data_IF_330660072274
#
_entry.id   IF_330660072274
#
_cell.length_a   1.000
_cell.length_b   1.000
_cell.length_c   1.000
_cell.angle_alpha   90.00
_cell.angle_beta   90.00
_cell.angle_gamma   90.00
#
_symmetry.space_group_name_H-M   'P 1'
#
loop_
_entity.id
_entity.type
_entity.pdbx_description
1 polymer ?
#
# COMPACT_ATOMS: atom_id res chain seq x y z
N UNK A 1 5.50 15.19 18.73
CA UNK A 1 4.57 15.19 17.60
C UNK A 1 2.87 15.08 18.16
N UNK A 2 2.39 16.31 17.70
CA UNK A 2 1.02 16.48 17.75
C UNK A 2 0.30 15.23 16.60
N UNK A 3 -0.87 14.81 16.78
CA UNK A 3 -1.86 13.64 15.67
C UNK A 3 -1.52 14.27 14.25
N UNK A 4 -1.40 15.34 14.39
CA UNK A 4 -1.66 16.31 12.77
C UNK A 4 -0.05 15.48 12.25
N UNK A 5 0.84 16.18 13.27
CA UNK A 5 1.95 15.95 12.55
C UNK A 5 2.37 14.75 12.31
N UNK A 6 2.10 13.54 13.50
CA UNK A 6 2.17 12.11 12.99
C UNK A 6 1.40 12.00 11.53
N UNK A 7 0.22 12.35 11.33
CA UNK A 7 -0.56 12.17 10.23
C UNK A 7 0.36 12.41 8.56
N UNK A 8 0.74 13.94 8.80
CA UNK A 8 1.35 14.50 7.95
C UNK A 8 2.90 13.76 7.87
N UNK A 9 3.18 12.98 8.70
CA UNK A 9 4.88 12.39 8.71
C UNK A 9 4.35 10.81 7.78
N UNK A 10 3.33 10.33 8.04
CA UNK A 10 3.10 8.90 7.86
C UNK A 10 2.73 9.15 6.10
N UNK A 11 2.50 10.26 5.79
CA UNK A 11 2.47 10.11 3.99
C UNK A 11 0.42 9.71 3.34
N UNK A 12 0.17 9.21 4.49
CA UNK A 12 -1.43 8.43 3.50
C UNK A 12 -1.85 9.65 2.46
N UNK A 13 -1.77 8.98 1.47
CA UNK A 13 -2.64 9.80 0.59
C UNK A 13 -3.88 9.68 0.65
N UNK A 14 -4.77 10.67 -0.54
CA UNK A 14 -6.28 10.04 -0.94
C UNK A 14 -5.89 8.58 -0.89
N UNK A 15 -5.45 8.00 -1.94
CA UNK A 15 -6.11 7.22 -2.70
C UNK A 15 -5.94 5.87 -0.93
N UNK A 16 -5.28 5.53 -0.24
CA UNK A 16 -5.43 4.94 0.74
C UNK A 16 -6.69 4.77 1.28
N UNK A 17 -7.13 6.31 1.48
CA UNK A 17 -8.04 6.21 2.07
C UNK A 17 -9.62 5.31 1.00
N UNK A 18 -9.44 5.80 -0.31
CA UNK A 18 -10.48 5.82 -1.10
C UNK A 18 -10.23 4.07 -1.51
N UNK A 19 -9.39 3.14 -1.57
CA UNK A 19 -9.24 2.17 -1.38
C UNK A 19 -10.35 1.50 -0.57
N UNK A 20 -9.82 2.06 0.82
CA UNK A 20 -10.35 1.43 2.24
C UNK A 20 -9.09 0.69 2.88
N UNK A 21 -8.23 1.19 2.75
CA UNK A 21 -6.67 0.88 2.86
C UNK A 21 -7.12 1.91 4.90
N UNK A 22 -7.01 2.76 4.77
CA UNK A 22 -6.83 4.03 5.78
C UNK A 22 -8.55 4.27 6.17
N UNK A 23 -9.00 4.18 7.19
CA UNK A 23 -10.12 5.26 7.80
C UNK A 23 -9.85 5.49 9.19
N UNK A 24 -11.20 6.27 9.70
CA UNK A 24 -10.65 6.96 10.96
C UNK A 24 -10.29 5.96 12.23
N UNK A 25 -10.31 4.68 12.59
CA UNK A 25 -10.12 3.74 13.27
C UNK A 25 -8.62 3.41 13.15
N UNK A 26 -8.28 2.65 11.56
CA UNK A 26 -6.42 2.47 11.43
C UNK A 26 -5.82 3.35 11.39
N UNK A 27 -6.45 4.74 11.22
CA UNK A 27 -5.56 5.82 11.58
C UNK A 27 -5.12 6.06 12.86
N UNK A 28 -6.32 6.11 13.66
CA UNK A 28 -6.42 6.36 15.49
C UNK A 28 -5.43 5.52 15.44
N UNK A 29 -5.45 4.00 15.71
CA UNK A 29 -4.99 3.22 15.65
C UNK A 29 -3.30 2.97 15.33
N UNK A 30 -2.88 3.42 14.03
CA UNK A 30 -1.33 3.90 13.63
C UNK A 30 -0.71 5.13 14.23
N UNK A 31 -1.58 5.76 14.59
CA UNK A 31 -0.74 6.98 15.06
C UNK A 31 -0.66 6.92 16.54
N UNK A 32 -1.52 5.77 17.63
CA UNK A 32 -1.19 5.22 18.82
C UNK A 32 0.00 4.70 18.83
N UNK A 33 0.38 3.59 17.56
CA UNK A 33 1.16 2.63 17.36
C UNK A 33 2.46 3.16 17.25
N UNK A 34 2.44 4.37 16.47
CA UNK A 34 3.82 5.00 15.74
C UNK A 34 4.02 5.83 17.23
N UNK A 35 3.43 6.42 18.23
CA UNK A 35 4.33 7.32 19.22
C UNK A 35 4.60 5.62 20.01
N UNK A 36 4.42 4.77 20.19
CA UNK A 36 4.65 3.35 21.17
C UNK A 36 5.80 2.90 20.40
N UNK A 37 6.29 3.09 19.15
CA UNK A 37 7.68 2.51 18.81
C UNK A 37 8.77 3.53 18.71
N UNK A 38 9.94 2.56 18.71
CA UNK A 38 11.22 3.17 18.61
C UNK A 38 11.58 3.00 17.26
N UNK A 39 11.16 2.90 16.31
CA UNK A 39 11.17 3.06 14.30
C UNK A 39 10.21 4.17 13.74
N UNK A 40 10.30 5.23 13.72
CA UNK A 40 9.66 5.68 12.91
C UNK A 40 9.25 6.22 11.24
N UNK A 41 10.04 4.87 10.78
CA UNK A 41 10.65 4.72 9.67
C UNK A 41 8.62 4.78 8.71
N UNK A 42 8.06 5.93 7.72
CA UNK A 42 7.16 5.84 7.23
C UNK A 42 6.21 5.02 6.57
N UNK A 43 7.37 4.75 5.79
CA UNK A 43 7.30 3.38 5.04
C UNK A 43 7.04 1.73 5.64
N UNK A 44 7.02 1.64 7.01
CA UNK A 44 7.07 0.67 7.89
C UNK A 44 5.76 1.07 7.99
N UNK A 45 5.17 1.78 8.40
CA UNK A 45 3.79 2.51 8.82
C UNK A 45 2.76 1.78 7.60
N UNK A 46 2.88 2.29 6.62
CA UNK A 46 2.53 2.39 4.79
C UNK A 46 2.35 0.73 5.13
N UNK A 47 3.41 0.12 4.71
CA UNK A 47 3.35 -1.16 4.15
C UNK A 47 2.54 -1.93 5.29
N UNK A 48 2.69 -1.78 6.48
CA UNK A 48 2.24 -2.73 7.49
C UNK A 48 0.47 -2.27 7.31
N UNK A 49 -0.08 -0.94 7.17
CA UNK A 49 -1.26 -0.22 6.67
C UNK A 49 -1.85 -1.37 5.50
N UNK A 50 -0.88 -1.51 4.35
CA UNK A 50 -1.32 -2.31 3.17
C UNK A 50 -1.25 -4.04 3.68
N UNK A 51 -0.40 -4.40 4.54
CA UNK A 51 -0.69 -5.76 4.47
C UNK A 51 -1.97 -6.06 5.68
N UNK A 52 -2.27 -5.69 6.36
CA UNK A 52 -3.35 -5.48 7.28
C UNK A 52 -4.78 -5.26 6.36
N UNK A 53 -5.01 -4.62 5.18
CA UNK A 53 -5.81 -4.96 4.58
C UNK A 53 -5.49 -5.77 3.60
N UNK A 54 -4.58 -6.29 3.20
CA UNK A 54 -4.67 -7.67 2.61
C UNK A 54 -5.02 -9.13 3.32
N UNK A 55 -4.36 -8.61 4.52
CA UNK A 55 -5.34 -9.63 5.83
C UNK A 55 -6.94 -10.32 5.75
N UNK A 56 -7.37 -8.72 5.64
CA UNK A 56 -8.73 -9.11 5.98
C UNK A 56 -9.88 -8.82 4.55
N UNK A 57 -8.74 -8.98 3.05
CA UNK A 57 -9.44 -9.17 2.30
C UNK A 57 -9.02 -10.18 0.96
N UNK A 58 -8.85 -12.01 2.10
CA UNK A 58 -8.33 -12.66 1.07
C UNK A 58 -8.61 -12.88 -0.08
N UNK A 59 -9.60 -12.05 -0.94
CA UNK A 59 -9.88 -12.03 -2.33
C UNK A 59 -10.30 -10.70 -2.46
N UNK A 60 -9.25 -10.24 -3.54
CA UNK A 60 -9.12 -9.18 -4.38
C UNK A 60 -10.29 -9.00 -5.29
N UNK A 61 -11.09 -7.67 -5.71
CA UNK A 61 -11.65 -7.58 -6.60
C UNK A 61 -11.28 -7.02 -7.96
N UNK A 62 -11.25 -7.01 -8.57
CA UNK A 62 -10.50 -6.69 -9.91
C UNK A 62 -10.17 -5.65 -10.30
N UNK A 63 -11.17 -4.13 -9.62
CA UNK A 63 -10.64 -3.01 -9.26
C UNK A 63 -9.94 -2.71 -8.24
N UNK A 64 -9.99 -3.30 -7.15
CA UNK A 64 -9.18 -3.26 -6.07
C UNK A 64 -7.99 -3.61 -5.97
N UNK A 65 -7.56 -4.74 -6.99
CA UNK A 65 -6.20 -5.13 -8.05
C UNK A 65 -5.64 -4.05 -8.83
N UNK A 66 -6.34 -3.31 -9.24
CA UNK A 66 -5.88 -2.48 -10.47
C UNK A 66 -5.21 -1.08 -9.16
N UNK A 67 -6.06 -0.92 -8.73
CA UNK A 67 -5.94 0.43 -7.39
C UNK A 67 -5.10 0.11 -6.66
N UNK A 68 -4.56 -1.19 -6.49
CA UNK A 68 -3.72 -1.20 -5.45
C UNK A 68 -2.20 -1.50 -5.97
N UNK A 69 -2.13 -1.92 -6.82
CA UNK A 69 -1.00 -1.85 -8.14
C UNK A 69 -0.61 -0.40 -8.82
N UNK A 70 -1.71 0.50 -9.26
CA UNK A 70 -1.74 2.08 -8.99
C UNK A 70 -1.18 2.55 -8.03
N UNK A 71 -1.39 2.30 -6.87
CA UNK A 71 -1.40 2.94 -5.27
C UNK A 71 0.52 2.75 -4.96
N UNK A 72 0.78 1.42 -5.51
CA UNK A 72 2.61 0.94 -5.53
C UNK A 72 3.38 1.82 -6.45
N UNK A 73 2.47 2.38 -7.35
CA UNK A 73 3.26 2.96 -8.80
C UNK A 73 3.72 4.31 -8.52
N UNK A 74 2.39 4.80 -7.61
CA UNK A 74 2.91 6.04 -7.28
C UNK A 74 2.97 6.26 -6.01
N UNK A 75 3.70 5.46 -5.13
CA UNK A 75 4.21 5.45 -3.70
C UNK A 75 5.81 6.32 -3.98
N UNK A 76 5.97 7.59 -2.84
CA UNK A 76 6.80 8.05 -2.87
C UNK A 76 8.44 7.43 -2.43
N UNK A 77 8.14 6.01 -1.89
CA UNK A 77 8.96 5.44 -1.60
C UNK A 77 9.18 4.10 -2.04
N UNK A 78 10.57 3.90 -3.61
CA UNK A 78 10.60 3.07 -4.31
C UNK A 78 10.28 1.22 -4.12
N UNK A 79 11.31 1.29 -3.35
CA UNK A 79 10.92 -0.48 -2.71
C UNK A 79 9.69 -1.02 -2.17
N UNK A 80 9.12 0.20 -1.38
CA UNK A 80 7.90 -0.02 -0.43
C UNK A 80 6.66 0.08 -1.59
N UNK A 81 6.70 0.74 -2.43
CA UNK A 81 5.66 0.80 -4.13
C UNK A 81 6.05 -0.49 -4.71
N UNK A 82 7.01 -1.00 -5.06
CA UNK A 82 7.45 -2.03 -6.12
C UNK A 82 7.10 -3.74 -4.82
N UNK A 83 6.93 -2.92 -3.61
CA UNK A 83 6.74 -4.67 -2.40
C UNK A 83 5.24 -4.48 -2.82
N UNK A 84 4.57 -3.42 -2.90
CA UNK A 84 2.98 -3.58 -2.53
C UNK A 84 2.51 -3.74 -4.55
N UNK A 85 3.21 -3.51 -5.13
CA UNK A 85 2.70 -3.97 -6.60
C UNK A 85 3.08 -5.83 -6.85
N UNK A 86 4.11 -6.01 -6.23
CA UNK A 86 4.56 -7.40 -5.93
C UNK A 86 3.79 -8.45 -6.03
N UNK A 87 3.06 -7.75 -4.48
CA UNK A 87 2.17 -8.83 -3.72
C UNK A 87 0.90 -8.44 -4.29
N UNK A 88 0.52 -7.66 -5.03
CA UNK A 88 -1.40 -7.43 -5.69
C UNK A 88 -0.52 -8.75 -6.88
N UNK A 89 0.49 -8.92 -7.60
CA UNK A 89 0.43 -9.77 -8.88
C UNK A 89 0.35 -10.95 -8.46
N UNK A 90 0.71 -11.43 -7.07
CA UNK A 90 0.80 -12.82 -6.66
C UNK A 90 -0.59 -13.36 -6.56
N UNK A 91 -1.82 -11.93 -6.33
CA UNK A 91 -2.83 -12.30 -6.42
C UNK A 91 -3.75 -13.22 -7.92
N UNK A 92 -4.27 -14.40 -7.50
CA UNK A 92 -4.90 -15.07 -8.88
C UNK A 92 -6.07 -14.38 -9.45
N UNK A 93 -6.66 -13.25 -8.76
CA UNK A 93 -8.02 -12.49 -9.07
C UNK A 93 -7.10 -11.03 -9.72
N UNK A 94 -5.75 -10.71 -9.87
CA UNK A 94 -5.43 -9.87 -10.43
C UNK A 94 -5.94 -9.77 -12.43
N UNK A 95 -6.51 -8.51 -12.88
CA UNK A 95 -6.67 -9.53 -14.11
C UNK A 95 -5.37 -8.93 -15.09
N UNK A 96 -5.60 -9.45 -16.49
CA UNK A 96 -4.68 -9.33 -17.85
C UNK A 96 -3.77 -8.55 -17.64
N UNK A 97 -4.86 -6.93 -17.47
CA UNK A 97 -4.17 -5.93 -18.26
C UNK A 97 -3.48 -4.85 -17.00
N UNK A 98 -3.46 -5.35 -15.36
CA UNK A 98 -2.45 -5.41 -14.23
C UNK A 98 -1.48 -6.12 -14.66
N UNK A 99 -1.30 -7.15 -15.06
CA UNK A 99 -0.34 -7.93 -15.66
C UNK A 99 1.09 -7.71 -16.52
N UNK A 100 0.05 -6.70 -17.83
CA UNK A 100 0.45 -6.43 -19.02
C UNK A 100 1.51 -4.67 -18.28
N UNK A 101 0.65 -4.84 -17.81
CA UNK A 101 1.19 -2.98 -17.05
C UNK A 101 2.23 -3.17 -16.42
N UNK A 102 2.38 -4.55 -15.50
CA UNK A 102 3.75 -4.95 -14.52
C UNK A 102 4.69 -4.94 -15.82
N UNK A 103 4.47 -5.88 -16.79
CA UNK A 103 5.37 -6.56 -17.50
C UNK A 103 6.13 -4.95 -18.38
N UNK A 104 6.44 -3.72 -17.98
CA UNK A 104 6.48 -2.43 -18.79
C UNK A 104 6.47 -1.25 -17.88
N UNK A 105 5.99 -1.80 -16.43
CA UNK A 105 6.59 -0.87 -15.19
C UNK A 105 8.02 -0.97 -14.79
N UNK A 106 8.68 0.14 -14.73
CA UNK A 106 10.52 0.18 -14.25
C UNK A 106 10.26 -0.32 -13.14
N UNK A 107 9.35 -0.89 -11.76
CA UNK A 107 9.21 -1.30 -10.86
C UNK A 107 9.38 -2.49 -10.70
N UNK A 108 8.54 -3.18 -11.46
CA UNK A 108 7.89 -4.83 -11.44
C UNK A 108 8.34 -5.43 -13.12
N UNK A 109 8.97 -4.27 -14.13
CA UNK A 109 9.15 -5.38 -15.38
C UNK A 109 10.42 -6.57 -15.08
N UNK A 110 11.47 -6.38 -14.08
CA UNK A 110 12.36 -7.41 -13.90
C UNK A 110 12.27 -8.46 -13.73
N UNK A 111 10.70 -8.65 -12.79
CA UNK A 111 10.38 -9.80 -11.90
C UNK A 111 9.27 -10.35 -12.96
N UNK A 112 9.62 -10.56 -14.78
CA UNK A 112 7.96 -10.62 -14.88
C UNK A 112 8.72 -11.24 -16.45
N UNK A 113 9.68 -12.34 -16.12
CA UNK A 113 10.46 -13.35 -17.24
C UNK A 113 8.82 -14.28 -17.30
#
# INVERSE_FOLDING_TARGET
MTDAEVVAHLRFTEPWYRIGIMDDETLRLTVANFRAADDLGDEHWRYGAFMYFMDQHPHLTTEQCAALFDLGAKDPHYAMGQSIMLRVLERAECPPDVQRRAATDPRTKQYMG
#
